data_IF_578490831713
#
_entry.id   IF_578490831713
#
_cell.length_a   1.000
_cell.length_b   1.000
_cell.length_c   1.000
_cell.angle_alpha   90.00
_cell.angle_beta   90.00
_cell.angle_gamma   90.00
#
_symmetry.space_group_name_H-M   'P 1'
#
loop_
_entity.id
_entity.type
_entity.pdbx_description
1 polymer ?
#
# COMPACT_ATOMS: atom_id res chain seq x y z
N UNK A 1 -106.16 -64.30 22.63
CA UNK A 1 -106.29 -64.43 20.89
C UNK A 1 -105.27 -63.61 20.67
N UNK A 2 -104.77 -62.34 21.70
CA UNK A 2 -103.64 -61.19 20.84
C UNK A 2 -102.34 -61.43 21.13
N UNK A 3 -102.36 -62.78 21.33
CA UNK A 3 -100.69 -63.10 21.92
C UNK A 3 -100.22 -63.81 20.71
N UNK A 4 -100.51 -64.90 19.89
CA UNK A 4 -99.88 -65.37 18.89
C UNK A 4 -99.93 -63.99 17.23
N UNK A 5 -100.61 -63.09 17.23
CA UNK A 5 -100.16 -62.20 16.53
C UNK A 5 -99.15 -61.30 16.49
N UNK A 6 -99.13 -60.91 17.65
CA UNK A 6 -97.30 -60.29 17.95
C UNK A 6 -96.40 -61.03 18.15
N UNK A 7 -96.35 -62.21 18.09
CA UNK A 7 -95.43 -63.37 18.01
C UNK A 7 -95.10 -63.42 16.22
N UNK A 8 -96.05 -63.25 15.32
CA UNK A 8 -96.10 -63.08 13.44
C UNK A 8 -95.26 -61.66 13.35
N UNK A 9 -95.52 -60.79 14.16
CA UNK A 9 -95.36 -59.44 13.90
C UNK A 9 -93.70 -59.02 14.15
N UNK A 10 -93.59 -59.76 15.28
CA UNK A 10 -92.00 -59.66 15.84
C UNK A 10 -91.07 -59.99 14.82
N UNK A 11 -91.95 -61.59 14.55
CA UNK A 11 -90.72 -62.18 13.18
C UNK A 11 -90.71 -61.46 12.29
N UNK A 12 -91.15 -60.77 11.86
CA UNK A 12 -91.42 -59.65 10.13
C UNK A 12 -90.66 -58.43 10.23
N UNK A 13 -90.60 -58.07 12.15
CA UNK A 13 -89.73 -56.96 12.12
C UNK A 13 -88.38 -57.52 12.10
N UNK A 14 -88.31 -58.76 12.62
CA UNK A 14 -86.34 -59.15 13.09
C UNK A 14 -85.98 -59.57 11.17
N UNK A 15 -87.11 -60.16 10.56
CA UNK A 15 -86.70 -61.04 8.84
C UNK A 15 -86.07 -59.01 8.14
N UNK A 16 -86.77 -58.13 8.54
CA UNK A 16 -86.80 -56.54 7.63
C UNK A 16 -85.65 -55.96 8.10
N UNK A 17 -85.19 -56.07 9.51
CA UNK A 17 -83.90 -55.80 10.16
C UNK A 17 -83.15 -56.28 9.59
N UNK A 18 -82.46 -57.96 9.58
CA UNK A 18 -81.61 -58.45 8.95
C UNK A 18 -81.62 -58.44 7.23
N UNK A 19 -83.07 -58.16 6.95
CA UNK A 19 -82.84 -57.83 5.45
C UNK A 19 -81.67 -56.29 5.50
N UNK A 20 -82.17 -55.50 5.57
CA UNK A 20 -81.91 -53.75 5.75
C UNK A 20 -80.41 -53.85 6.16
N UNK A 21 -79.70 -54.67 6.82
CA UNK A 21 -78.85 -54.89 7.66
C UNK A 21 -77.87 -55.97 6.40
N UNK A 22 -78.15 -56.96 5.88
CA UNK A 22 -77.50 -57.16 4.47
C UNK A 22 -77.55 -56.52 3.30
N UNK A 23 -78.33 -55.49 3.11
CA UNK A 23 -78.57 -54.49 1.94
C UNK A 23 -76.91 -53.18 2.52
N UNK A 24 -77.11 -52.79 3.68
CA UNK A 24 -76.35 -52.33 4.05
C UNK A 24 -74.93 -52.88 3.88
N UNK A 25 -74.73 -54.12 4.44
CA UNK A 25 -73.38 -54.48 4.47
C UNK A 25 -72.29 -55.01 3.10
N UNK A 26 -73.99 -55.22 2.04
CA UNK A 26 -73.47 -55.49 0.66
C UNK A 26 -72.78 -54.18 -0.22
N UNK A 27 -73.53 -52.69 0.53
CA UNK A 27 -73.33 -51.53 -0.06
C UNK A 27 -72.55 -51.25 0.29
N UNK A 28 -72.05 -51.44 1.66
CA UNK A 28 -70.78 -50.67 2.39
C UNK A 28 -69.60 -51.54 1.85
N UNK A 29 -69.32 -52.70 1.71
CA UNK A 29 -68.58 -53.65 0.68
C UNK A 29 -68.11 -53.26 -0.47
N UNK A 30 -69.01 -52.90 -1.24
CA UNK A 30 -69.15 -52.53 -2.69
C UNK A 30 -68.78 -50.66 -2.42
N UNK A 31 -68.72 -49.94 -1.80
CA UNK A 31 -68.33 -48.68 -1.09
C UNK A 31 -66.32 -49.25 -1.34
N UNK A 32 -66.20 -49.81 -0.05
CA UNK A 32 -65.11 -50.18 0.36
C UNK A 32 -64.27 -50.95 -1.10
N UNK A 33 -64.75 -52.02 -2.18
CA UNK A 33 -63.68 -52.29 -2.89
C UNK A 33 -63.69 -51.45 -4.40
N UNK A 34 -64.95 -50.28 -4.26
CA UNK A 34 -64.46 -49.19 -5.37
C UNK A 34 -63.65 -48.57 -4.97
N UNK A 35 -63.38 -48.25 -3.13
CA UNK A 35 -62.30 -47.48 -2.97
C UNK A 35 -61.12 -47.81 -2.83
N UNK A 36 -60.81 -49.56 -2.86
CA UNK A 36 -59.35 -49.78 -3.04
C UNK A 36 -59.09 -49.48 -5.12
N UNK A 37 -59.77 -50.35 -5.40
CA UNK A 37 -59.56 -50.01 -7.32
C UNK A 37 -59.19 -48.23 -7.66
N UNK A 38 -59.75 -47.67 -6.81
CA UNK A 38 -59.68 -45.73 -7.34
C UNK A 38 -58.30 -46.09 -6.62
N UNK A 39 -58.04 -46.34 -5.38
CA UNK A 39 -56.39 -45.96 -4.46
C UNK A 39 -55.59 -46.42 -5.45
N UNK A 40 -55.65 -47.75 -5.92
CA UNK A 40 -54.67 -48.66 -7.11
C UNK A 40 -54.34 -47.87 -8.05
N UNK A 41 -55.69 -47.46 -8.76
CA UNK A 41 -55.44 -46.72 -10.14
C UNK A 41 -54.65 -45.63 -9.70
N UNK A 42 -54.80 -44.72 -8.51
CA UNK A 42 -54.06 -43.54 -8.00
C UNK A 42 -53.01 -44.18 -7.82
N UNK A 43 -52.86 -45.07 -7.20
CA UNK A 43 -50.94 -45.66 -6.94
C UNK A 43 -50.13 -45.80 -8.26
N UNK A 44 -50.87 -46.29 -9.50
CA UNK A 44 -50.16 -47.01 -10.83
C UNK A 44 -49.85 -45.72 -11.63
N UNK A 45 -51.07 -44.45 -11.55
CA UNK A 45 -50.40 -43.49 -11.79
C UNK A 45 -49.36 -42.70 -11.93
N UNK A 46 -49.54 -42.25 -9.65
CA UNK A 46 -48.26 -41.82 -9.13
C UNK A 46 -47.11 -42.50 -9.43
N UNK A 47 -47.34 -43.65 -9.24
CA UNK A 47 -45.49 -44.91 -9.84
C UNK A 47 -45.47 -44.31 -11.20
N UNK A 48 -46.05 -44.78 -12.48
CA UNK A 48 -45.91 -44.21 -13.67
C UNK A 48 -45.33 -42.65 -13.96
N UNK A 49 -46.07 -41.94 -12.86
CA UNK A 49 -45.43 -40.50 -12.99
C UNK A 49 -44.25 -40.31 -12.06
N UNK A 50 -43.96 -40.93 -11.53
CA UNK A 50 -42.83 -41.31 -10.64
C UNK A 50 -41.41 -41.84 -11.53
N UNK A 51 -41.94 -42.65 -12.44
CA UNK A 51 -40.85 -43.37 -13.19
C UNK A 51 -40.45 -42.52 -14.35
N UNK A 52 -41.23 -41.59 -14.57
CA UNK A 52 -41.31 -40.16 -15.60
C UNK A 52 -40.23 -39.72 -15.53
N UNK A 53 -39.98 -39.04 -14.13
CA UNK A 53 -39.76 -38.08 -13.54
C UNK A 53 -38.15 -37.72 -13.65
N UNK A 54 -37.68 -39.17 -13.78
CA UNK A 54 -36.05 -38.83 -13.80
C UNK A 54 -35.41 -38.45 -15.27
N UNK A 55 -36.71 -39.05 -15.76
CA UNK A 55 -36.34 -39.23 -17.54
C UNK A 55 -36.30 -37.57 -18.16
N UNK A 56 -37.53 -37.02 -17.52
CA UNK A 56 -37.75 -35.50 -18.00
C UNK A 56 -36.91 -34.56 -17.14
N UNK A 57 -36.03 -34.59 -15.80
CA UNK A 57 -35.45 -33.96 -14.98
C UNK A 57 -34.14 -33.80 -15.81
N UNK A 58 -33.70 -35.24 -16.38
CA UNK A 58 -32.19 -35.00 -16.67
C UNK A 58 -32.04 -34.48 -18.21
N UNK A 59 -33.56 -34.92 -18.81
CA UNK A 59 -33.20 -33.80 -20.35
C UNK A 59 -33.50 -32.57 -20.59
N UNK A 60 -34.23 -32.42 -19.17
CA UNK A 60 -34.33 -31.08 -18.79
C UNK A 60 -32.74 -30.52 -18.33
N UNK A 61 -32.22 -30.80 -17.62
CA UNK A 61 -31.21 -30.72 -17.29
C UNK A 61 -30.07 -30.55 -17.92
N UNK A 62 -29.87 -31.18 -19.12
CA UNK A 62 -28.86 -31.18 -20.14
C UNK A 62 -29.00 -30.20 -21.40
N UNK A 63 -30.51 -30.54 -21.51
CA UNK A 63 -31.03 -29.02 -22.64
C UNK A 63 -30.67 -27.88 -22.08
N UNK A 64 -30.37 -27.38 -20.76
CA UNK A 64 -30.70 -26.02 -20.36
C UNK A 64 -29.06 -26.00 -19.36
N UNK A 65 -28.15 -26.80 -18.99
CA UNK A 65 -26.85 -26.88 -18.14
C UNK A 65 -26.14 -26.35 -19.38
N UNK A 66 -26.28 -27.53 -20.24
CA UNK A 66 -25.19 -26.73 -22.10
C UNK A 66 -25.08 -25.39 -22.27
N UNK A 67 -25.86 -25.19 -22.49
CA UNK A 67 -26.22 -24.09 -23.24
C UNK A 67 -25.69 -22.87 -21.94
N UNK A 68 -26.55 -22.66 -21.01
CA UNK A 68 -25.94 -21.95 -19.93
C UNK A 68 -24.63 -22.20 -19.14
N UNK A 69 -23.35 -23.29 -19.71
CA UNK A 69 -22.31 -23.11 -19.51
C UNK A 69 -21.70 -23.08 -20.61
N UNK A 70 -22.12 -23.16 -21.37
CA UNK A 70 -21.43 -22.35 -22.91
C UNK A 70 -21.33 -20.76 -22.98
N UNK A 71 -22.70 -20.29 -22.57
CA UNK A 71 -23.03 -18.93 -22.16
C UNK A 71 -22.17 -18.24 -21.15
N UNK A 72 -22.07 -19.31 -20.26
CA UNK A 72 -21.32 -18.48 -18.96
C UNK A 72 -19.74 -18.65 -19.21
N UNK A 73 -19.33 -19.67 -20.23
CA UNK A 73 -17.51 -19.87 -20.32
C UNK A 73 -17.62 -18.41 -21.28
N UNK A 74 -17.84 -18.16 -22.23
CA UNK A 74 -18.23 -17.24 -23.76
C UNK A 74 -18.37 -15.95 -22.80
N UNK A 75 -18.98 -15.63 -21.79
CA UNK A 75 -19.52 -14.77 -21.65
C UNK A 75 -18.12 -13.77 -20.23
N UNK A 76 -17.19 -15.08 -19.62
CA UNK A 76 -16.02 -15.02 -18.71
C UNK A 76 -14.58 -15.15 -19.95
N UNK A 77 -14.73 -15.16 -20.99
CA UNK A 77 -13.59 -15.45 -21.87
C UNK A 77 -13.91 -14.02 -22.35
N UNK A 78 -15.12 -13.84 -22.92
CA UNK A 78 -15.32 -11.79 -23.31
C UNK A 78 -14.79 -11.24 -22.11
N UNK A 79 -15.31 -11.19 -21.00
CA UNK A 79 -14.74 -9.96 -19.97
C UNK A 79 -12.85 -9.83 -19.75
N UNK A 80 -12.69 -11.33 -19.66
CA UNK A 80 -11.03 -11.54 -20.01
C UNK A 80 -10.31 -10.90 -20.48
N UNK A 81 -10.94 -11.44 -21.71
CA UNK A 81 -10.35 -10.44 -23.02
C UNK A 81 -10.09 -8.53 -22.75
N UNK A 82 -11.63 -8.62 -22.64
CA UNK A 82 -11.70 -7.22 -22.53
C UNK A 82 -10.82 -6.67 -21.13
N UNK A 83 -10.65 -7.34 -19.77
CA UNK A 83 -9.97 -6.93 -18.65
C UNK A 83 -8.42 -6.74 -19.22
N UNK A 84 -8.29 -8.21 -20.14
CA UNK A 84 -6.64 -7.72 -20.70
C UNK A 84 -6.41 -6.77 -21.63
N UNK A 85 -7.37 -6.54 -22.21
CA UNK A 85 -7.18 -5.61 -23.41
C UNK A 85 -6.94 -3.92 -22.71
N UNK A 86 -7.87 -3.63 -21.53
CA UNK A 86 -7.89 -2.45 -20.94
C UNK A 86 -6.61 -2.66 -20.50
N UNK A 87 -5.83 -3.95 -19.57
CA UNK A 87 -4.38 -3.94 -18.76
C UNK A 87 -3.45 -3.37 -19.46
N UNK A 88 -3.43 -4.26 -21.32
CA UNK A 88 -2.81 -3.60 -22.18
C UNK A 88 -2.22 -1.99 -22.47
N UNK A 89 -3.71 -1.58 -22.81
CA UNK A 89 -4.04 0.09 -22.95
C UNK A 89 -3.24 0.57 -21.98
N UNK A 90 -3.66 0.24 -20.49
CA UNK A 90 -3.18 1.16 -19.17
C UNK A 90 -1.63 0.49 -19.52
N UNK A 91 -0.66 -0.35 -19.39
CA UNK A 91 0.44 -0.34 -19.70
C UNK A 91 0.97 0.30 -20.64
N UNK A 92 0.42 0.29 -21.57
CA UNK A 92 0.87 1.48 -22.97
C UNK A 92 1.13 2.78 -22.79
N UNK A 93 -0.03 2.89 -22.45
CA UNK A 93 -0.19 4.78 -21.26
C UNK A 93 0.89 4.66 -20.24
N UNK A 94 0.88 4.14 -19.32
CA UNK A 94 2.17 4.21 -18.42
C UNK A 94 3.56 4.20 -19.00
N UNK A 95 4.00 3.69 -20.04
CA UNK A 95 4.90 3.32 -20.65
C UNK A 95 5.35 4.65 -21.40
N UNK A 96 4.46 5.22 -22.23
CA UNK A 96 4.44 6.35 -22.83
C UNK A 96 4.78 7.83 -21.57
N UNK A 97 4.13 7.58 -20.59
CA UNK A 97 4.54 8.65 -19.51
C UNK A 97 5.30 8.35 -18.46
N UNK A 98 6.08 7.25 -18.61
CA UNK A 98 7.61 6.85 -18.02
C UNK A 98 8.59 7.26 -18.73
N UNK A 99 8.52 7.60 -20.34
CA UNK A 99 9.42 8.24 -21.16
C UNK A 99 9.76 10.00 -20.74
N UNK A 100 8.40 10.06 -21.26
CA UNK A 100 8.53 11.69 -20.80
C UNK A 100 8.25 12.25 -19.43
N UNK A 101 8.02 11.51 -18.57
CA UNK A 101 8.75 11.84 -16.83
C UNK A 101 10.14 11.84 -16.79
N UNK A 102 10.90 10.53 -17.28
CA UNK A 102 12.56 11.09 -16.98
C UNK A 102 13.01 11.73 -17.93
N UNK A 103 12.54 12.47 -18.97
CA UNK A 103 13.09 13.28 -19.82
C UNK A 103 13.05 14.90 -19.41
N UNK A 104 12.20 14.97 -18.28
CA UNK A 104 11.66 15.96 -17.19
C UNK A 104 12.14 15.54 -16.41
N UNK A 105 12.70 14.94 -15.26
CA UNK A 105 13.01 14.44 -14.35
C UNK A 105 14.52 14.92 -14.73
N UNK A 106 15.41 14.56 -15.82
CA UNK A 106 16.77 15.22 -16.41
C UNK A 106 16.92 15.93 -16.88
N UNK A 107 15.66 16.99 -17.23
CA UNK A 107 15.71 18.42 -17.50
C UNK A 107 15.78 19.31 -16.17
N UNK A 108 15.03 18.97 -15.15
CA UNK A 108 15.07 19.47 -13.74
C UNK A 108 16.16 19.38 -13.11
N UNK A 109 16.61 18.69 -13.01
CA UNK A 109 18.39 18.13 -12.72
C UNK A 109 19.49 18.85 -12.76
N UNK A 110 18.86 18.92 -14.51
CA UNK A 110 20.45 19.38 -15.33
C UNK A 110 20.23 21.22 -14.85
N UNK A 111 18.64 21.45 -14.88
CA UNK A 111 18.69 22.98 -14.87
C UNK A 111 19.07 23.36 -13.58
N UNK A 112 18.21 22.76 -12.26
CA UNK A 112 18.89 23.23 -11.26
C UNK A 112 20.37 22.88 -11.02
N UNK A 113 21.05 22.23 -11.66
CA UNK A 113 22.36 21.64 -11.36
C UNK A 113 24.08 23.46 -12.15
N UNK A 114 23.05 23.83 -13.07
CA UNK A 114 23.62 24.57 -13.35
C UNK A 114 23.40 25.97 -12.96
N UNK A 115 22.03 26.04 -12.45
CA UNK A 115 21.48 27.34 -10.98
C UNK A 115 22.56 27.52 -10.17
N UNK A 116 22.76 26.28 -9.39
CA UNK A 116 23.77 26.00 -8.26
C UNK A 116 24.96 26.35 -8.82
N UNK A 117 25.71 26.05 -9.87
CA UNK A 117 26.82 26.20 -10.68
C UNK A 117 27.22 27.87 -10.73
N UNK A 118 26.23 28.76 -11.39
CA UNK A 118 26.08 29.69 -11.58
C UNK A 118 26.37 31.05 -10.17
N UNK A 119 25.36 30.16 -8.95
CA UNK A 119 25.02 30.76 -8.14
C UNK A 119 26.86 30.80 -7.04
N UNK A 120 27.67 29.23 -7.28
CA UNK A 120 28.63 29.63 -6.97
C UNK A 120 29.55 30.05 -7.53
N UNK A 121 29.73 30.61 -8.93
CA UNK A 121 30.37 31.15 -9.71
C UNK A 121 30.50 32.73 -9.02
N UNK A 122 28.88 33.07 -9.02
CA UNK A 122 28.29 34.57 -8.88
C UNK A 122 28.95 35.12 -7.22
N UNK A 123 29.16 34.14 -6.61
CA UNK A 123 29.86 33.99 -5.05
C UNK A 123 31.24 34.39 -5.24
N UNK A 124 31.75 33.61 -6.06
CA UNK A 124 33.27 33.41 -6.00
C UNK A 124 33.63 34.25 -6.55
N UNK A 125 32.74 35.56 -7.97
CA UNK A 125 33.02 36.59 -8.98
C UNK A 125 32.49 37.81 -7.53
N UNK A 126 32.11 37.77 -6.75
CA UNK A 126 31.52 38.87 -5.80
C UNK A 126 32.67 39.26 -4.60
N UNK A 127 33.03 38.05 -4.38
CA UNK A 127 34.25 37.37 -3.08
C UNK A 127 35.74 37.46 -3.31
N UNK A 128 36.16 37.80 -5.01
CA UNK A 128 37.41 37.50 -5.46
C UNK A 128 37.38 38.94 -5.36
N UNK A 129 38.73 39.89 -4.71
CA UNK A 129 39.24 41.16 -4.84
C UNK A 129 39.57 41.52 -5.84
N UNK A 130 38.83 42.70 -5.99
CA UNK A 130 39.31 43.51 -7.59
C UNK A 130 40.86 43.46 -7.54
N UNK A 131 41.74 43.65 -8.87
CA UNK A 131 43.08 43.90 -8.69
C UNK A 131 43.63 45.12 -8.16
N UNK A 132 42.96 45.91 -7.84
CA UNK A 132 43.30 47.46 -7.11
C UNK A 132 43.88 47.08 -5.31
N UNK A 133 42.77 45.97 -5.40
CA UNK A 133 42.93 45.95 -3.73
C UNK A 133 43.84 44.54 -3.33
N UNK A 134 44.13 43.79 -4.75
CA UNK A 134 45.43 43.04 -4.46
C UNK A 134 46.75 43.89 -4.42
N UNK A 135 46.55 44.68 -5.77
CA UNK A 135 47.63 46.00 -5.31
C UNK A 135 48.04 46.81 -4.30
N UNK A 136 47.15 47.06 -3.81
CA UNK A 136 47.01 47.62 -2.52
C UNK A 136 47.62 46.64 -1.53
N UNK A 137 46.91 45.98 -1.06
CA UNK A 137 47.54 44.88 -0.25
C UNK A 137 48.88 43.91 -0.17
N UNK A 138 49.25 44.29 -1.91
CA UNK A 138 50.50 43.43 -2.00
C UNK A 138 51.93 44.54 -1.69
N UNK A 139 51.27 46.32 -2.22
CA UNK A 139 51.94 47.43 -1.48
C UNK A 139 52.19 47.44 0.23
N UNK A 140 51.08 47.48 0.86
CA UNK A 140 51.10 47.20 2.36
C UNK A 140 51.83 46.23 2.55
N UNK A 141 51.93 45.01 2.60
CA UNK A 141 52.77 43.52 2.44
C UNK A 141 54.07 44.42 2.59
N UNK A 142 54.78 45.11 1.46
CA UNK A 142 56.21 45.87 1.24
C UNK A 142 56.73 46.30 2.01
N UNK A 143 55.48 47.30 2.22
CA UNK A 143 55.42 48.37 3.68
C UNK A 143 56.16 47.98 4.76
N UNK A 144 55.04 47.12 5.50
CA UNK A 144 55.36 46.53 6.43
C UNK A 144 56.76 45.53 6.57
N UNK A 145 56.78 45.34 5.80
CA UNK A 145 58.15 44.23 5.50
C UNK A 145 59.38 44.94 5.61
N UNK A 146 59.06 46.28 4.98
CA UNK A 146 60.48 47.11 5.06
C UNK A 146 60.71 47.81 6.05
N UNK A 147 59.33 47.81 7.26
CA UNK A 147 59.52 48.54 8.38
C UNK A 147 59.93 47.37 9.73
N UNK A 148 59.43 45.69 9.36
CA UNK A 148 59.93 44.99 9.87
C UNK A 148 61.58 44.77 9.78
N UNK A 149 62.12 45.38 8.45
CA UNK A 149 63.74 45.01 8.19
C UNK A 149 64.09 46.37 9.08
N UNK A 150 63.68 47.58 8.54
CA UNK A 150 64.52 48.63 9.63
C UNK A 150 64.61 48.79 10.96
N UNK A 151 63.55 48.16 11.66
CA UNK A 151 63.35 47.84 13.35
C UNK A 151 64.46 46.59 13.39
N UNK A 152 64.53 45.76 12.81
CA UNK A 152 65.44 44.21 12.69
C UNK A 152 66.85 45.22 12.92
N UNK A 153 67.34 46.14 11.47
CA UNK A 153 68.52 46.70 11.97
C UNK A 153 68.79 47.57 12.79
N UNK A 154 67.84 48.43 13.12
CA UNK A 154 67.84 49.66 14.33
C UNK A 154 67.77 48.51 16.00
N UNK A 155 68.37 47.13 15.68
CA UNK A 155 68.48 46.82 16.91
C UNK A 155 67.11 46.11 17.55
N UNK A 156 66.11 46.48 16.98
CA UNK A 156 64.28 46.15 17.76
C UNK A 156 64.52 44.07 17.08
N UNK A 157 65.80 43.96 17.25
CA UNK A 157 65.59 42.43 17.45
C UNK A 157 65.31 41.81 19.00
N UNK A 158 63.92 41.76 19.54
CA UNK A 158 63.54 41.61 20.63
C UNK A 158 63.70 39.71 21.09
N UNK A 159 64.92 38.92 20.91
CA UNK A 159 65.08 37.80 21.44
C UNK A 159 63.99 37.55 22.31
N UNK A 160 63.17 37.45 22.81
CA UNK A 160 61.92 36.68 24.30
C UNK A 160 62.43 35.90 24.54
N UNK A 161 63.08 35.40 25.10
CA UNK A 161 64.04 34.21 26.00
C UNK A 161 63.06 34.04 27.40
N UNK A 162 62.48 32.91 27.73
CA UNK A 162 62.59 32.56 29.34
C UNK A 162 63.80 32.33 30.12
N UNK A 163 63.88 33.26 30.99
CA UNK A 163 64.89 32.76 31.90
C UNK A 163 64.44 32.75 33.54
N UNK A 164 65.03 32.19 34.27
CA UNK A 164 64.79 31.96 35.83
C UNK A 164 65.03 33.06 36.62
N UNK A 165 64.20 33.27 37.53
CA UNK A 165 64.24 34.70 38.57
C UNK A 165 64.37 34.44 39.96
N UNK A 166 64.82 34.12 40.65
CA UNK A 166 64.26 33.32 42.06
C UNK A 166 63.23 31.98 41.91
N UNK A 167 63.87 31.18 41.40
CA UNK A 167 63.72 30.11 41.03
C UNK A 167 61.94 29.75 40.48
N UNK A 168 61.58 30.83 39.80
CA UNK A 168 60.40 30.69 38.75
C UNK A 168 60.80 31.38 37.22
N UNK A 169 59.85 30.66 36.21
CA UNK A 169 60.11 31.11 35.08
C UNK A 169 59.08 32.29 34.37
N UNK A 170 60.04 33.14 34.35
CA UNK A 170 59.64 34.57 33.65
C UNK A 170 60.14 35.45 32.24
N UNK A 171 59.73 35.88 31.38
CA UNK A 171 59.47 36.27 30.19
C UNK A 171 60.59 37.28 30.26
N UNK A 172 62.07 37.05 29.76
CA UNK A 172 63.43 37.86 29.60
C UNK A 172 62.96 38.84 28.08
N UNK A 173 63.23 39.96 27.79
CA UNK A 173 63.54 40.16 26.52
C UNK A 173 65.18 40.95 26.52
N UNK A 174 66.10 40.27 25.22
CA UNK A 174 67.22 40.80 25.11
C UNK A 174 67.42 42.19 24.67
N UNK A 175 68.01 42.64 25.63
CA UNK A 175 68.45 44.46 24.87
C UNK A 175 69.58 44.54 24.01
N UNK A 176 69.25 44.80 23.03
CA UNK A 176 70.44 44.86 22.02
C UNK A 176 71.51 46.02 22.73
N UNK A 177 72.61 45.51 22.55
CA UNK A 177 74.28 46.28 23.23
C UNK A 177 74.28 47.23 22.71
N UNK A 178 73.76 48.05 21.55
CA UNK A 178 74.03 49.07 21.41
C UNK A 178 72.86 50.38 21.67
N UNK A 179 72.02 49.59 22.63
CA UNK A 179 70.90 50.89 23.53
C UNK A 179 71.83 51.46 24.72
N UNK A 180 71.39 52.63 25.13
CA UNK A 180 72.10 53.89 25.64
C UNK A 180 72.34 53.42 27.92
N UNK A 181 70.88 52.28 27.48
CA UNK A 181 70.13 51.19 28.96
C UNK A 181 70.70 50.13 29.16
N UNK A 182 72.11 49.78 27.96
CA UNK A 182 72.68 48.47 28.31
C UNK A 182 73.41 48.06 29.31
N UNK A 183 73.06 47.58 29.78
CA UNK A 183 74.00 46.83 31.37
C UNK A 183 74.49 45.61 31.03
N UNK A 184 74.69 45.15 30.14
CA UNK A 184 74.97 43.97 29.66
C UNK A 184 73.85 42.72 30.22
N UNK A 185 72.64 42.95 29.83
CA UNK A 185 71.71 41.84 30.56
C UNK A 185 70.35 41.67 29.95
N UNK A 186 69.55 40.81 30.33
CA UNK A 186 68.42 40.80 29.83
C UNK A 186 67.01 41.38 30.92
N UNK A 187 66.48 42.24 29.95
CA UNK A 187 65.18 42.91 30.58
C UNK A 187 64.57 42.26 30.82
N UNK A 188 64.12 42.22 33.11
CA UNK A 188 62.54 41.37 32.71
C UNK A 188 61.33 41.89 32.48
N UNK A 189 60.54 41.76 31.91
CA UNK A 189 58.93 42.69 31.51
C UNK A 189 58.41 42.00 32.71
N UNK A 190 57.74 43.77 33.52
CA UNK A 190 56.97 43.27 34.68
C UNK A 190 55.79 42.68 33.93
N UNK A 191 55.24 41.44 34.68
CA UNK A 191 53.86 41.18 34.92
C UNK A 191 53.05 42.17 35.02
N UNK A 192 52.14 42.76 33.99
CA UNK A 192 50.88 43.15 34.32
C UNK A 192 49.92 42.11 34.63
#
# INVERSE_FOLDING_TARGET
>A
MNDAQRSVERIHQLSDMLQSLMQQAAVLQQKADASMVQSRQASDALKRASDRLPVTVDTAIETVLEPAAEKAAAKMTATWAQANAAAVEATRTFAAAQETLQWKMLAYACTGALAVVVLIAAAMAYLSPTERELKALRAERQMLLADMDRLRKAGAGLEVAQCTHQGRPRTCVRVDAQSPRFEGGYLLVPAR
#
